data_IF_646798395372
#
_entry.id   IF_646798395372
#
_cell.length_a   1.000
_cell.length_b   1.000
_cell.length_c   1.000
_cell.angle_alpha   90.00
_cell.angle_beta   90.00
_cell.angle_gamma   90.00
#
_symmetry.space_group_name_H-M   'P 1'
#
loop_
_entity.id
_entity.type
_entity.pdbx_description
1 polymer ?
#
# COMPACT_ATOMS: atom_id res chain seq x y z
N UNK A 1 -29.26 20.46 5.85
CA UNK A 1 -28.49 19.83 6.00
C UNK A 1 -27.57 20.25 6.14
N UNK A 2 -26.71 20.21 7.40
CA UNK A 2 -25.08 21.53 7.53
C UNK A 2 -24.42 20.38 6.76
N UNK A 3 -23.57 21.24 6.03
CA UNK A 3 -22.08 20.59 5.65
C UNK A 3 -21.27 20.26 6.62
N UNK A 4 -21.71 19.00 7.40
CA UNK A 4 -21.32 18.63 8.64
C UNK A 4 -20.05 17.32 8.47
N UNK A 5 -19.78 17.56 7.66
CA UNK A 5 -18.72 16.60 6.77
C UNK A 5 -17.58 16.63 6.75
N UNK A 6 -17.06 17.28 7.56
CA UNK A 6 -15.29 18.07 7.66
C UNK A 6 -15.13 18.23 9.27
N UNK A 7 -15.51 17.69 9.86
CA UNK A 7 -15.09 17.50 11.48
C UNK A 7 -13.67 16.32 11.47
N UNK A 8 -12.91 16.43 11.37
CA UNK A 8 -11.60 15.78 11.43
C UNK A 8 -11.34 15.33 12.78
N UNK A 9 -11.15 14.03 13.55
CA UNK A 9 -11.02 13.79 14.60
C UNK A 9 -10.04 13.24 14.85
N UNK A 10 -9.05 14.74 14.62
CA UNK A 10 -7.66 13.87 14.70
C UNK A 10 -6.97 13.96 16.10
N UNK A 11 -5.82 13.32 15.98
CA UNK A 11 -4.95 12.96 17.12
C UNK A 11 -4.61 14.21 18.16
N UNK A 12 -4.60 15.52 17.87
CA UNK A 12 -4.95 16.71 18.38
C UNK A 12 -5.98 17.63 18.86
N UNK A 13 -7.03 16.90 18.35
CA UNK A 13 -8.30 17.28 18.23
C UNK A 13 -9.50 15.92 18.32
N UNK A 14 -9.58 14.83 19.31
CA UNK A 14 -10.30 13.59 19.40
C UNK A 14 -11.14 14.06 19.82
N UNK A 15 -12.30 13.45 18.88
CA UNK A 15 -13.53 13.18 19.35
C UNK A 15 -13.82 12.07 20.98
N UNK A 16 -13.25 12.42 22.31
CA UNK A 16 -13.41 11.16 23.35
C UNK A 16 -13.83 10.47 23.27
N UNK A 17 -15.46 11.19 23.16
CA UNK A 17 -16.76 9.40 23.11
C UNK A 17 -16.58 8.79 22.26
N UNK A 18 -16.61 9.63 20.95
CA UNK A 18 -16.37 8.09 19.85
C UNK A 18 -15.17 7.41 19.66
N UNK A 19 -14.12 7.85 20.13
CA UNK A 19 -13.13 7.17 20.59
C UNK A 19 -13.14 5.81 21.65
N UNK A 20 -14.14 6.62 22.38
CA UNK A 20 -14.54 5.56 23.57
C UNK A 20 -15.03 4.59 23.35
N UNK A 21 -16.44 5.40 22.43
CA UNK A 21 -17.30 3.70 21.42
C UNK A 21 -16.39 3.32 20.86
N UNK A 22 -15.72 3.46 19.91
CA UNK A 22 -14.50 2.46 19.40
C UNK A 22 -14.04 1.78 19.97
N UNK A 23 -13.47 1.90 21.40
CA UNK A 23 -12.84 0.66 22.06
C UNK A 23 -13.51 -0.08 22.33
N UNK A 24 -14.76 0.22 22.62
CA UNK A 24 -15.85 -0.55 23.47
C UNK A 24 -16.11 -1.73 23.19
N UNK A 25 -16.89 -1.02 21.30
CA UNK A 25 -17.14 -1.95 20.68
C UNK A 25 -15.96 -3.20 19.75
N UNK A 26 -14.98 -2.39 19.72
CA UNK A 26 -13.74 -2.99 19.14
C UNK A 26 -13.75 -4.24 19.92
N UNK A 27 -13.23 -3.83 21.11
CA UNK A 27 -13.53 -5.04 22.47
C UNK A 27 -14.06 -6.02 22.66
N UNK A 28 -15.75 -5.46 22.49
CA UNK A 28 -16.92 -7.00 22.22
C UNK A 28 -16.75 -8.07 21.24
N UNK A 29 -16.11 -7.09 19.60
CA UNK A 29 -15.68 -7.91 19.02
C UNK A 29 -14.63 -9.09 19.21
N UNK A 30 -13.53 -8.38 19.40
CA UNK A 30 -12.02 -9.12 20.08
C UNK A 30 -12.46 -10.45 20.80
N UNK A 31 -13.20 -9.96 22.40
CA UNK A 31 -13.49 -10.99 22.98
C UNK A 31 -14.38 -11.81 22.91
N UNK A 32 -15.16 -11.52 21.83
CA UNK A 32 -16.20 -11.93 21.46
C UNK A 32 -16.09 -14.07 21.01
N UNK A 33 -14.81 -14.17 20.67
CA UNK A 33 -14.22 -15.59 20.70
C UNK A 33 -14.52 -16.00 19.12
N UNK A 34 -15.43 -15.33 18.72
CA UNK A 34 -15.94 -15.20 17.21
C UNK A 34 -15.08 -15.46 15.94
N UNK A 35 -14.01 -14.63 16.18
CA UNK A 35 -12.93 -14.47 15.12
C UNK A 35 -11.93 -14.48 15.48
N UNK A 36 -10.37 -15.13 15.34
CA UNK A 36 -8.98 -14.93 15.63
C UNK A 36 -8.21 -14.56 14.18
N UNK A 37 -6.97 -14.03 14.91
CA UNK A 37 -5.70 -13.82 13.89
C UNK A 37 -5.45 -14.24 13.28
N UNK A 38 -5.16 -14.66 11.68
CA UNK A 38 -4.44 -15.39 11.12
C UNK A 38 -2.97 -15.76 11.32
N UNK A 39 -2.50 -16.71 11.91
CA UNK A 39 -1.24 -16.66 12.26
C UNK A 39 -0.35 -16.38 11.05
N UNK A 40 0.93 -16.33 10.95
CA UNK A 40 2.12 -15.58 10.16
C UNK A 40 1.80 -16.50 9.07
N UNK A 41 2.30 -17.66 9.02
CA UNK A 41 2.22 -18.27 7.75
C UNK A 41 0.98 -18.85 6.92
N UNK A 42 -0.20 -18.38 8.19
CA UNK A 42 -1.34 -18.79 7.45
C UNK A 42 -2.13 -17.40 6.78
N UNK A 43 -1.63 -16.36 7.52
CA UNK A 43 -1.54 -15.01 6.92
C UNK A 43 -1.34 -15.08 5.39
N UNK A 44 0.14 -15.52 5.29
CA UNK A 44 1.35 -15.28 3.93
C UNK A 44 0.08 -15.98 3.21
N UNK A 45 -0.90 -17.43 3.55
CA UNK A 45 -1.53 -18.09 2.56
C UNK A 45 -3.06 -17.67 2.31
N UNK A 46 -3.55 -16.60 3.18
CA UNK A 46 -4.48 -15.39 2.89
C UNK A 46 -5.21 -16.25 1.90
N UNK A 47 -4.89 -15.89 0.48
CA UNK A 47 -5.79 -16.13 -0.44
C UNK A 47 -5.70 -17.46 -1.03
N UNK A 48 -5.27 -18.20 -0.11
CA UNK A 48 -5.78 -20.31 -0.55
C UNK A 48 -7.36 -20.00 0.59
N UNK A 49 -7.27 -19.32 1.61
CA UNK A 49 -9.16 -19.24 2.22
C UNK A 49 -9.68 -18.96 1.59
N UNK A 50 -11.41 -19.81 1.73
CA UNK A 50 -12.35 -19.36 1.33
C UNK A 50 -12.84 -18.59 2.49
N UNK A 51 -13.68 -17.43 2.07
CA UNK A 51 -14.18 -16.52 3.42
C UNK A 51 -14.99 -17.16 4.25
N UNK A 52 -15.61 -18.18 3.91
CA UNK A 52 -16.18 -19.09 5.49
C UNK A 52 -14.85 -19.84 6.04
N UNK A 53 -13.92 -20.48 5.73
CA UNK A 53 -12.88 -20.78 6.49
C UNK A 53 -11.66 -20.10 6.84
N UNK A 54 -11.95 -18.37 6.55
CA UNK A 54 -11.13 -17.24 7.38
C UNK A 54 -11.56 -16.47 8.57
N UNK A 55 -10.87 -17.47 9.49
CA UNK A 55 -11.32 -16.73 11.01
C UNK A 55 -11.24 -14.81 11.25
N UNK A 56 -10.37 -14.57 10.13
CA UNK A 56 -10.21 -12.93 10.62
C UNK A 56 -11.35 -11.99 9.53
N UNK A 57 -11.70 -13.25 8.76
CA UNK A 57 -13.17 -12.48 8.31
C UNK A 57 -14.20 -12.13 8.82
N UNK A 58 -15.09 -10.85 9.11
CA UNK A 58 -16.31 -10.17 10.23
C UNK A 58 -17.27 -10.31 9.07
N UNK A 59 -16.76 -9.30 8.11
CA UNK A 59 -17.50 -9.06 7.05
C UNK A 59 -17.46 -9.44 5.42
N UNK A 60 -18.14 -10.07 4.83
CA UNK A 60 -17.20 -10.64 2.76
C UNK A 60 -18.85 -10.33 2.25
N UNK A 61 -18.35 -9.22 1.04
CA UNK A 61 -19.62 -9.77 0.23
C UNK A 61 -19.14 -10.58 -0.85
N UNK A 62 -20.50 -12.17 -0.49
CA UNK A 62 -19.80 -13.34 -1.10
C UNK A 62 -20.33 -13.08 -2.49
N UNK A 63 -19.28 -14.11 -3.66
CA UNK A 63 -19.36 -14.01 -4.80
C UNK A 63 -19.10 -15.66 -5.40
N UNK A 64 -20.30 -15.68 -6.30
CA UNK A 64 -20.30 -17.11 -6.54
C UNK A 64 -20.86 -17.28 -8.00
N UNK A 65 -20.02 -18.27 -8.76
CA UNK A 65 -20.27 -18.23 -10.29
C UNK A 65 -21.53 -18.42 -10.52
N UNK A 66 -22.39 -18.70 -10.09
CA UNK A 66 -23.79 -18.88 -10.78
C UNK A 66 -25.14 -17.60 -10.56
N UNK A 67 -24.33 -16.73 -10.02
CA UNK A 67 -25.20 -15.70 -9.36
C UNK A 67 -24.63 -14.31 -10.09
N UNK A 68 -22.92 -14.67 -10.98
CA UNK A 68 -22.33 -13.57 -11.81
C UNK A 68 -21.99 -13.97 -12.70
N UNK A 69 -22.94 -13.79 -13.75
CA UNK A 69 -22.37 -13.93 -14.97
C UNK A 69 -22.37 -12.73 -15.33
N UNK A 70 -21.72 -13.26 -17.46
CA UNK A 70 -21.40 -11.52 -18.34
C UNK A 70 -20.03 -10.73 -17.73
N UNK A 71 -20.19 -9.16 -18.13
CA UNK A 71 -19.07 -8.35 -17.73
C UNK A 71 -19.15 -8.01 -16.47
N UNK A 72 -20.38 -7.98 -15.54
CA UNK A 72 -20.66 -7.52 -13.82
C UNK A 72 -19.34 -7.82 -13.42
N UNK A 73 -18.36 -8.71 -13.54
CA UNK A 73 -17.36 -9.35 -12.77
C UNK A 73 -16.45 -9.03 -13.00
N UNK A 74 -15.89 -8.05 -14.03
CA UNK A 74 -15.03 -7.63 -14.82
C UNK A 74 -14.43 -6.51 -14.02
N UNK A 75 -14.88 -6.06 -13.39
CA UNK A 75 -14.92 -4.60 -12.20
C UNK A 75 -14.60 -4.86 -10.89
N UNK A 76 -14.23 -6.12 -10.20
CA UNK A 76 -13.83 -6.32 -9.41
C UNK A 76 -12.58 -5.91 -9.15
N UNK A 77 -11.94 -5.15 -7.67
CA UNK A 77 -10.78 -5.03 -7.22
C UNK A 77 -9.87 -5.88 -7.72
N UNK A 78 -10.28 -6.96 -7.48
CA UNK A 78 -9.23 -8.17 -7.69
C UNK A 78 -9.26 -8.41 -9.23
N UNK A 79 -10.05 -7.94 -10.15
CA UNK A 79 -9.55 -8.10 -11.67
C UNK A 79 -8.65 -7.35 -11.49
N UNK A 80 -8.34 -5.88 -11.50
CA UNK A 80 -7.55 -4.96 -11.17
C UNK A 80 -5.89 -5.10 -10.84
N UNK A 81 -6.04 -5.98 -9.93
CA UNK A 81 -4.42 -5.65 -9.08
C UNK A 81 -4.01 -6.75 -9.62
N UNK A 82 -4.29 -8.01 -10.20
CA UNK A 82 -3.07 -9.01 -10.11
C UNK A 82 -3.33 -9.64 -11.98
N UNK A 83 -2.60 -10.46 -12.33
CA UNK A 83 -2.47 -11.26 -12.94
C UNK A 83 -2.64 -12.83 -12.63
N UNK A 84 -3.57 -13.50 -11.87
CA UNK A 84 -3.84 -14.39 -11.03
C UNK A 84 -3.91 -15.42 -12.35
N UNK A 85 -2.74 -16.33 -12.68
CA UNK A 85 -3.18 -17.42 -13.65
C UNK A 85 -4.13 -17.00 -14.98
N UNK A 86 -3.16 -15.44 -15.26
CA UNK A 86 -3.83 -15.07 -16.54
C UNK A 86 -5.17 -13.66 -16.61
N UNK A 87 -5.79 -14.25 -14.77
CA UNK A 87 -7.29 -13.73 -15.28
C UNK A 87 -7.34 -12.31 -14.60
N UNK A 88 -6.29 -11.71 -14.18
CA UNK A 88 -6.23 -9.66 -13.43
C UNK A 88 -5.87 -9.40 -14.89
N UNK A 89 -6.26 -7.78 -14.97
CA UNK A 89 -5.98 -7.18 -15.86
C UNK A 89 -4.38 -6.30 -15.70
N UNK A 90 -3.74 -6.61 -14.78
CA UNK A 90 -2.69 -6.41 -14.03
C UNK A 90 -2.41 -4.69 -14.22
N UNK A 91 -4.06 -3.58 -13.92
CA UNK A 91 -3.83 -1.95 -14.17
C UNK A 91 -3.35 -1.45 -13.14
N UNK A 92 -2.82 -2.52 -11.69
CA UNK A 92 -2.25 -1.61 -10.40
C UNK A 92 -1.24 -2.36 -10.13
N UNK A 93 0.00 -1.78 -9.80
CA UNK A 93 0.97 -2.21 -9.05
C UNK A 93 1.30 -1.18 -7.37
N UNK A 94 2.20 -2.14 -6.74
CA UNK A 94 2.38 -1.77 -5.54
C UNK A 94 3.73 -0.33 -5.70
N UNK A 95 3.15 0.20 -5.31
CA UNK A 95 4.04 1.84 -4.93
C UNK A 95 5.50 1.76 -4.51
N UNK A 96 6.52 2.21 -5.29
CA UNK A 96 7.96 2.47 -4.35
C UNK A 96 7.61 2.69 -2.85
N UNK A 97 6.49 3.48 -2.60
CA UNK A 97 6.57 3.85 -0.99
C UNK A 97 5.68 2.71 -0.29
N UNK A 98 5.12 1.87 -0.69
CA UNK A 98 4.72 1.50 -0.33
C UNK A 98 5.71 0.04 -0.16
N UNK A 99 6.24 -0.23 -0.67
CA UNK A 99 7.46 -1.42 -1.16
C UNK A 99 8.62 -0.27 -0.61
N UNK A 100 9.15 0.38 0.12
CA UNK A 100 9.74 1.15 1.09
C UNK A 100 9.42 1.09 2.60
N UNK A 101 8.44 0.81 2.55
CA UNK A 101 7.69 0.36 3.99
C UNK A 101 7.50 -1.22 4.20
N UNK A 102 7.17 -1.94 3.59
CA UNK A 102 7.73 -3.33 3.51
C UNK A 102 8.85 -3.73 3.78
N UNK A 103 10.08 -2.63 3.68
CA UNK A 103 11.53 -3.24 3.49
C UNK A 103 12.15 -2.54 4.15
N UNK A 104 11.04 -1.66 5.12
CA UNK A 104 11.70 -0.71 6.27
C UNK A 104 12.94 -1.78 7.65
N UNK A 105 12.45 -2.74 7.83
CA UNK A 105 12.88 -3.65 8.50
C UNK A 105 13.86 -4.63 7.88
N UNK A 106 13.92 -4.76 7.04
CA UNK A 106 14.98 -5.77 6.54
C UNK A 106 14.23 -6.11 4.91
N UNK A 107 15.34 -5.91 3.97
CA UNK A 107 14.79 -5.76 2.91
C UNK A 107 14.07 -7.65 2.57
N UNK A 108 13.02 -7.81 1.90
CA UNK A 108 11.96 -8.54 1.08
C UNK A 108 12.86 -8.86 -0.22
N UNK A 109 13.16 -9.72 -0.15
CA UNK A 109 13.55 -10.41 -1.73
C UNK A 109 12.65 -11.45 -2.36
N UNK A 110 12.11 -11.53 -3.17
CA UNK A 110 11.39 -12.03 -4.40
C UNK A 110 11.83 -12.96 -5.23
N UNK A 111 13.33 -13.30 -5.56
CA UNK A 111 14.08 -13.77 -6.61
C UNK A 111 13.68 -15.03 -6.33
N UNK A 112 12.98 -16.01 -6.99
CA UNK A 112 12.78 -17.70 -6.95
C UNK A 112 13.66 -18.09 -6.20
N UNK A 113 14.91 -18.03 -6.71
CA UNK A 113 16.14 -18.66 -5.94
C UNK A 113 16.69 -18.32 -4.53
N UNK A 114 16.14 -17.29 -4.43
CA UNK A 114 17.27 -16.66 -3.37
C UNK A 114 15.41 -16.21 -2.38
N UNK A 115 14.55 -16.58 -2.37
CA UNK A 115 13.17 -15.92 -1.91
C UNK A 115 13.09 -15.89 -0.15
N UNK A 116 12.98 -14.69 0.30
CA UNK A 116 12.98 -14.21 1.78
C UNK A 116 12.36 -13.18 2.17
N UNK A 117 11.22 -13.67 2.68
CA UNK A 117 10.23 -12.88 3.28
C UNK A 117 10.25 -12.19 4.36
N UNK A 118 10.74 -11.01 4.74
CA UNK A 118 10.92 -10.41 6.20
C UNK A 118 9.44 -9.95 6.71
N UNK A 119 8.35 -9.26 6.22
CA UNK A 119 7.45 -8.99 6.42
C UNK A 119 6.62 -9.53 5.84
N UNK A 120 5.26 -10.22 6.41
CA UNK A 120 4.20 -11.24 5.48
C UNK A 120 3.58 -10.69 4.55
N UNK A 121 3.52 -9.20 4.58
CA UNK A 121 2.52 -8.79 3.76
C UNK A 121 3.30 -8.27 2.46
N UNK A 122 4.41 -8.62 2.44
CA UNK A 122 4.91 -8.57 1.45
C UNK A 122 5.12 -9.86 0.36
N UNK A 123 4.38 -11.10 1.15
CA UNK A 123 3.92 -12.27 0.64
C UNK A 123 2.91 -11.68 -1.01
N UNK A 124 2.21 -11.02 -0.46
CA UNK A 124 1.25 -10.43 -1.22
C UNK A 124 1.80 -8.97 -2.90
N UNK A 125 2.55 -9.36 -2.76
CA UNK A 125 3.78 -8.95 -3.90
C UNK A 125 4.32 -9.45 -4.89
N UNK A 126 3.68 -9.76 -6.53
CA UNK A 126 4.49 -10.56 -7.23
C UNK A 126 5.39 -9.51 -8.50
N UNK A 127 6.76 -9.56 -8.13
CA UNK A 127 7.48 -9.03 -9.02
C UNK A 127 7.09 -9.65 -10.48
N UNK A 128 7.51 -8.94 -11.28
CA UNK A 128 7.21 -9.63 -12.82
C UNK A 128 8.79 -9.77 -13.70
N UNK A 129 9.45 -10.60 -13.10
CA UNK A 129 10.68 -11.25 -13.61
C UNK A 129 10.43 -11.54 -15.11
N UNK A 130 12.18 -11.07 -15.71
CA UNK A 130 11.69 -11.35 -16.92
C UNK A 130 12.77 -12.41 -17.30
N UNK A 131 12.32 -13.66 -17.91
CA UNK A 131 13.47 -14.79 -18.14
C UNK A 131 13.66 -14.55 -20.01
N UNK A 132 14.78 -15.41 -20.00
CA UNK A 132 15.30 -15.30 -21.92
C UNK A 132 14.60 -16.56 -21.77
N UNK A 133 15.22 -16.83 -23.02
CA UNK A 133 14.41 -17.91 -23.62
C UNK A 133 14.72 -19.16 -23.44
N UNK A 134 15.78 -19.66 -22.81
CA UNK A 134 16.48 -20.54 -21.77
C UNK A 134 15.53 -20.67 -20.59
N UNK A 135 14.92 -19.89 -20.35
CA UNK A 135 14.22 -20.01 -18.77
C UNK A 135 14.76 -19.44 -17.92
N UNK A 136 16.46 -18.47 -17.99
CA UNK A 136 17.03 -18.08 -16.69
C UNK A 136 16.62 -16.45 -16.75
N UNK A 137 17.14 -16.37 -15.77
CA UNK A 137 16.78 -15.02 -14.67
C UNK A 137 17.96 -13.81 -15.42
N UNK A 138 18.23 -12.53 -15.96
CA UNK A 138 18.91 -11.71 -15.95
C UNK A 138 19.14 -10.53 -14.33
N UNK A 139 20.38 -10.91 -14.04
CA UNK A 139 21.04 -9.90 -12.62
C UNK A 139 20.77 -8.59 -13.64
N UNK A 140 20.81 -7.56 -12.30
CA UNK A 140 20.28 -6.25 -12.52
C UNK A 140 20.79 -4.97 -11.40
N UNK A 141 21.17 -3.92 -11.55
CA UNK A 141 21.28 -3.37 -10.44
C UNK A 141 20.12 -2.34 -10.86
N UNK A 142 19.02 -2.29 -9.84
CA UNK A 142 18.06 -1.59 -10.06
C UNK A 142 17.80 -0.48 -9.11
N UNK A 143 18.07 0.72 -9.30
CA UNK A 143 18.01 1.73 -8.42
C UNK A 143 16.95 2.86 -8.95
N UNK A 144 16.39 4.37 -8.22
CA UNK A 144 15.93 5.30 -8.20
C UNK A 144 16.20 6.40 -8.61
N UNK A 145 16.06 6.96 -10.15
CA UNK A 145 16.60 8.57 -10.63
C UNK A 145 15.79 8.94 -10.25
N UNK A 146 16.57 10.57 -9.41
CA UNK A 146 15.43 11.64 -9.34
C UNK A 146 15.83 12.65 -11.23
N UNK A 147 14.61 13.09 -11.36
CA UNK A 147 14.66 13.64 -12.57
C UNK A 147 14.30 15.56 -12.46
N UNK A 148 15.38 16.32 -12.72
CA UNK A 148 14.82 17.50 -12.20
C UNK A 148 14.52 18.19 -13.81
N UNK A 149 14.08 19.62 -13.31
CA UNK A 149 14.02 20.68 -14.45
C UNK A 149 15.03 21.23 -14.82
N UNK A 150 15.05 21.90 -15.97
CA UNK A 150 16.15 23.05 -16.18
C UNK A 150 16.27 24.32 -14.93
N UNK A 151 15.55 24.70 -13.70
CA UNK A 151 15.30 25.20 -12.56
C UNK A 151 15.80 24.55 -11.64
N UNK A 152 16.26 23.26 -11.54
CA UNK A 152 16.81 22.33 -10.74
C UNK A 152 16.04 21.42 -9.68
N UNK A 153 14.28 21.72 -9.52
CA UNK A 153 12.99 21.14 -9.69
C UNK A 153 12.61 19.96 -9.71
N UNK A 154 12.66 18.91 -8.60
CA UNK A 154 12.03 17.81 -8.70
C UNK A 154 10.89 17.37 -9.73
N UNK A 155 10.87 16.78 -10.72
CA UNK A 155 9.23 16.97 -11.66
C UNK A 155 9.46 15.19 -11.86
N UNK A 156 10.21 14.63 -11.63
CA UNK A 156 9.94 12.89 -12.05
C UNK A 156 10.79 12.02 -11.52
N UNK A 157 10.88 10.68 -11.32
CA UNK A 157 11.89 9.55 -10.80
C UNK A 157 11.64 8.57 -12.04
N UNK A 158 12.98 8.11 -12.45
CA UNK A 158 13.02 7.10 -13.36
C UNK A 158 13.43 5.87 -12.53
N UNK A 159 13.15 4.88 -13.02
CA UNK A 159 13.87 3.09 -12.60
C UNK A 159 14.44 3.24 -13.60
N UNK A 160 15.67 2.46 -12.88
CA UNK A 160 17.12 2.31 -13.81
C UNK A 160 17.29 0.81 -13.70
N UNK A 161 17.19 0.27 -14.64
CA UNK A 161 18.00 -1.58 -14.64
C UNK A 161 19.59 -1.48 -15.13
N UNK A 162 20.42 -1.36 -14.52
CA UNK A 162 21.84 -1.12 -14.88
C UNK A 162 21.92 -2.68 -15.03
N UNK A 163 22.66 -3.06 -16.19
CA UNK A 163 23.62 -4.57 -16.11
C UNK A 163 24.39 -4.42 -15.52
N UNK A 164 24.57 -5.76 -14.64
CA UNK A 164 25.50 -5.59 -14.12
C UNK A 164 26.77 -6.47 -14.28
N UNK A 165 28.07 -6.05 -13.80
CA UNK A 165 29.24 -6.71 -13.93
C UNK A 165 30.10 -7.31 -12.48
N UNK A 166 30.53 -8.11 -13.02
CA UNK A 166 31.37 -9.06 -11.41
C UNK A 166 32.88 -8.94 -11.74
N UNK A 167 33.42 -8.43 -11.19
CA UNK A 167 35.16 -8.86 -11.30
C UNK A 167 35.58 -9.04 -10.32
N UNK A 168 36.47 -9.96 -9.78
CA UNK A 168 37.42 -10.36 -8.55
C UNK A 168 36.62 -9.86 -7.73
N UNK A 169 35.35 -10.30 -7.47
CA UNK A 169 34.36 -10.34 -6.21
C UNK A 169 33.92 -8.99 -6.20
N UNK A 170 33.96 -7.98 -7.00
CA UNK A 170 33.45 -6.53 -6.83
C UNK A 170 32.62 -6.24 -8.18
N UNK A 171 31.15 -5.32 -7.10
CA UNK A 171 30.12 -5.56 -8.63
C UNK A 171 30.27 -3.78 -9.06
N UNK A 172 29.97 -3.84 -10.14
CA UNK A 172 29.56 -2.34 -11.37
C UNK A 172 28.44 -2.70 -11.94
N UNK A 173 28.10 -1.61 -11.95
CA UNK A 173 26.80 -1.41 -12.91
C UNK A 173 27.36 -0.72 -14.62
N UNK A 174 26.80 -1.19 -15.45
CA UNK A 174 26.87 -0.78 -16.56
C UNK A 174 25.03 0.17 -16.94
N UNK A 175 25.65 1.38 -17.65
CA UNK A 175 24.44 1.81 -18.29
C UNK A 175 24.86 2.52 -19.42
N UNK A 176 23.55 2.34 -20.40
CA UNK A 176 23.84 2.70 -21.94
C UNK A 176 22.77 3.89 -22.09
N UNK A 177 23.76 5.22 -22.50
CA UNK A 177 22.86 6.39 -22.52
C UNK A 177 23.17 6.77 -23.60
N UNK A 178 22.35 7.03 -24.91
CA UNK A 178 22.85 7.37 -26.21
C UNK A 178 23.66 6.78 -27.32
N UNK A 179 23.50 5.27 -26.62
CA UNK A 179 24.17 4.24 -27.18
C UNK A 179 26.21 4.27 -26.65
N UNK A 180 26.07 5.17 -25.62
CA UNK A 180 27.39 4.88 -24.50
C UNK A 180 27.13 4.26 -23.27
N UNK A 181 28.45 3.40 -23.39
CA UNK A 181 28.69 2.23 -21.86
C UNK A 181 28.92 3.09 -20.83
N UNK A 182 28.36 3.67 -20.32
CA UNK A 182 28.99 4.06 -18.77
C UNK A 182 29.00 2.97 -17.46
N UNK A 183 30.41 2.63 -16.96
CA UNK A 183 30.61 1.91 -15.76
C UNK A 183 30.73 2.57 -14.54
N UNK A 184 30.02 2.10 -13.59
CA UNK A 184 30.04 2.72 -12.05
C UNK A 184 30.27 1.71 -11.05
N UNK A 185 31.24 1.79 -10.29
CA UNK A 185 31.73 0.95 -9.25
C UNK A 185 30.64 1.15 -8.13
N UNK A 186 30.69 -0.02 -7.85
CA UNK A 186 29.06 -0.14 -6.45
C UNK A 186 29.99 -0.19 -5.26
N UNK A 187 29.59 0.20 -4.04
CA UNK A 187 29.74 0.01 -2.97
C UNK A 187 28.82 -0.50 -1.59
N UNK A 188 29.29 -1.80 -1.38
CA UNK A 188 28.22 -1.94 -0.84
C UNK A 188 27.84 -1.09 0.98
N UNK A 189 26.16 -1.24 0.93
CA UNK A 189 25.49 -0.75 2.33
C UNK A 189 25.48 -1.63 3.02
N UNK A 190 24.93 -2.64 2.12
CA UNK A 190 24.67 -4.28 3.25
C UNK A 190 24.69 -5.12 2.24
N UNK A 191 25.82 -6.07 2.08
CA UNK A 191 26.08 -6.88 0.96
C UNK A 191 25.22 -8.22 0.89
N UNK A 192 24.79 -8.84 2.47
CA UNK A 192 23.72 -9.76 2.98
C UNK A 192 22.45 -9.61 2.18
N UNK A 193 22.30 -8.24 2.20
CA UNK A 193 20.58 -8.21 1.35
C UNK A 193 20.91 -7.52 0.18
N UNK A 194 22.01 -7.52 -0.46
CA UNK A 194 22.30 -7.21 -1.79
C UNK A 194 22.11 -5.26 -1.98
N UNK A 195 22.18 -4.91 -1.09
CA UNK A 195 21.99 -3.37 -1.21
C UNK A 195 23.11 -2.71 -1.09
N UNK A 196 23.37 -1.94 -2.58
CA UNK A 196 24.82 -1.27 -3.11
C UNK A 196 24.05 0.36 -3.27
N UNK A 197 25.72 1.58 -3.40
CA UNK A 197 25.36 2.45 -3.43
C UNK A 197 26.37 2.57 -4.81
N UNK A 198 25.84 3.89 -5.88
CA UNK A 198 26.83 4.14 -6.86
C UNK A 198 26.74 5.75 -6.86
N UNK A 199 28.03 6.12 -7.40
CA UNK A 199 27.80 7.45 -7.79
C UNK A 199 27.55 7.98 -9.52
N UNK A 200 26.65 8.47 -9.58
CA UNK A 200 26.23 8.85 -11.12
C UNK A 200 26.49 9.61 -11.78
N UNK A 201 26.44 9.82 -13.33
CA UNK A 201 26.97 10.65 -13.67
C UNK A 201 26.30 12.45 -13.54
N UNK A 202 25.22 12.35 -12.58
CA UNK A 202 24.75 13.97 -12.07
C UNK A 202 25.37 14.30 -11.12
N UNK A 203 26.48 13.21 -10.66
CA UNK A 203 27.35 13.71 -9.38
C UNK A 203 26.68 13.31 -8.02
N UNK A 204 25.22 12.92 -7.56
CA UNK A 204 24.36 12.21 -6.49
C UNK A 204 24.38 11.02 -6.59
N UNK A 205 24.78 10.77 -5.47
CA UNK A 205 24.80 8.84 -4.95
C UNK A 205 23.27 8.41 -4.56
N UNK A 206 23.42 7.08 -5.58
CA UNK A 206 21.79 6.59 -5.67
C UNK A 206 21.74 4.98 -5.16
N UNK A 207 21.63 4.69 -3.91
CA UNK A 207 20.68 3.60 -3.54
C UNK A 207 20.53 2.46 -4.14
N UNK A 208 20.48 1.35 -4.46
CA UNK A 208 19.84 0.39 -4.93
C UNK A 208 19.76 -0.92 -4.45
N UNK A 209 19.58 -1.93 -5.34
CA UNK A 209 19.35 -3.46 -4.83
C UNK A 209 19.87 -4.22 -6.36
N UNK A 210 21.28 -5.44 -6.12
CA UNK A 210 20.64 -6.17 -6.74
C UNK A 210 19.77 -7.51 -6.75
N UNK A 211 19.04 -7.32 -7.47
CA UNK A 211 17.50 -8.19 -8.20
C UNK A 211 17.56 -8.48 -9.63
N UNK A 212 16.70 -9.32 -9.86
CA UNK A 212 16.53 -9.35 -11.85
C UNK A 212 15.59 -9.09 -12.50
N UNK A 213 16.03 -8.77 -13.83
CA UNK A 213 15.41 -7.66 -14.55
C UNK A 213 13.86 -7.90 -14.54
N UNK A 214 12.90 -7.03 -14.46
CA UNK A 214 12.09 -6.77 -14.30
C UNK A 214 11.27 -6.34 -15.51
N UNK A 215 9.70 -6.83 -15.96
CA UNK A 215 9.12 -6.15 -16.68
C UNK A 215 9.04 -4.75 -16.76
N UNK A 216 8.65 -3.43 -16.96
CA UNK A 216 8.39 -2.10 -17.04
C UNK A 216 6.76 -1.68 -17.87
N UNK A 217 6.45 -0.93 -17.19
CA UNK A 217 5.10 -0.42 -17.76
C UNK A 217 5.48 1.14 -18.01
N UNK A 218 5.59 1.69 -18.82
CA UNK A 218 6.07 2.95 -18.64
C UNK A 218 7.36 3.69 -17.81
N UNK A 219 8.40 2.56 -17.93
CA UNK A 219 9.56 2.80 -16.97
C UNK A 219 9.07 2.56 -15.46
N UNK A 220 8.25 1.97 -14.93
CA UNK A 220 8.04 1.54 -13.99
C UNK A 220 7.84 -0.23 -13.60
N UNK A 221 8.71 -0.77 -12.55
CA UNK A 221 8.95 -1.91 -12.80
C UNK A 221 7.40 -2.75 -12.26
N UNK A 222 7.02 -3.80 -12.73
CA UNK A 222 5.59 -4.32 -12.47
C UNK A 222 5.80 -5.28 -11.06
N UNK A 223 5.26 -4.88 -10.29
CA UNK A 223 5.09 -5.45 -8.76
C UNK A 223 3.65 -5.27 -8.94
N UNK A 224 3.08 -6.17 -9.07
CA UNK A 224 1.63 -7.58 -9.30
C UNK A 224 1.39 -7.20 -7.80
N UNK A 225 0.35 -6.92 -7.56
CA UNK A 225 -0.51 -7.39 -5.95
C UNK A 225 -1.57 -8.34 -6.00
N UNK A 226 -1.34 -9.72 -5.29
CA UNK A 226 -1.62 -10.50 -5.32
C UNK A 226 -3.54 -10.37 -4.26
N UNK A 227 -2.89 -9.73 -3.41
CA UNK A 227 -4.26 -9.92 -1.85
C UNK A 227 -5.34 -9.12 -2.71
N UNK A 228 -6.16 -10.37 -1.61
CA UNK A 228 -7.82 -10.31 -2.34
C UNK A 228 -8.01 -10.81 -3.75
N UNK A 229 -6.69 -11.58 -4.15
CA UNK A 229 -7.07 -12.64 -5.15
C UNK A 229 -7.33 -13.58 -4.49
N UNK A 230 -8.09 -15.13 -4.79
CA UNK A 230 -8.17 -16.08 -4.63
C UNK A 230 -7.62 -17.13 -5.66
N UNK A 231 -6.72 -17.97 -4.86
CA UNK A 231 -5.73 -18.46 -5.93
C UNK A 231 -6.25 -19.57 -5.94
N UNK A 232 -6.06 -19.67 -7.54
CA UNK A 232 -6.87 -21.69 -8.16
C UNK A 232 -8.41 -20.88 -8.60
N UNK A 233 -9.34 -19.24 -8.52
CA UNK A 233 -10.24 -18.87 -9.20
C UNK A 233 -9.64 -18.26 -9.82
N UNK A 234 -11.05 -17.74 -10.76
CA UNK A 234 -11.09 -16.47 -11.93
C UNK A 234 -11.19 -15.36 -10.86
N UNK A 235 -10.61 -14.35 -11.02
CA UNK A 235 -10.01 -13.29 -10.22
C UNK A 235 -11.43 -12.40 -9.81
N UNK A 236 -12.27 -12.43 -10.95
CA UNK A 236 -13.74 -11.34 -10.60
C UNK A 236 -14.70 -11.97 -9.92
N UNK A 237 -14.42 -13.47 -9.64
CA UNK A 237 -15.57 -14.84 -8.03
C UNK A 237 -14.69 -14.58 -6.46
N UNK A 238 -13.56 -13.32 -6.42
CA UNK A 238 -13.07 -13.25 -5.20
C UNK A 238 -13.81 -12.23 -4.56
N UNK A 239 -14.38 -13.06 -3.16
CA UNK A 239 -15.24 -12.01 -2.49
C UNK A 239 -14.68 -11.38 -1.61
N UNK A 240 -15.03 -9.77 -1.82
CA UNK A 240 -14.23 -8.84 -1.40
C UNK A 240 -14.92 -8.98 0.30
N UNK A 241 -13.81 -8.58 1.24
CA UNK A 241 -13.69 -8.85 2.80
C UNK A 241 -13.69 -7.53 2.99
N UNK A 242 -14.56 -6.58 3.34
CA UNK A 242 -15.08 -5.51 3.94
C UNK A 242 -15.09 -5.19 5.13
N UNK A 243 -15.24 -5.66 6.11
CA UNK A 243 -13.81 -5.98 7.40
C UNK A 243 -13.56 -7.23 7.72
N UNK A 244 -12.23 -6.63 8.79
CA UNK A 244 -11.23 -8.38 9.15
C UNK A 244 -10.89 -7.60 10.31
N UNK A 245 -10.52 -8.93 11.50
CA UNK A 245 -10.24 -8.68 13.24
C UNK A 245 -9.12 -7.65 12.74
N UNK A 246 -8.10 -8.00 11.91
CA UNK A 246 -6.93 -7.19 11.93
C UNK A 246 -7.36 -5.87 12.26
N UNK A 247 -7.81 -5.49 11.09
CA UNK A 247 -8.38 -4.03 11.06
C UNK A 247 -8.76 -3.37 12.64
N UNK A 248 -9.69 -4.20 13.30
CA UNK A 248 -10.36 -4.03 14.74
C UNK A 248 -9.31 -3.78 15.83
N UNK A 249 -8.20 -4.65 15.66
CA UNK A 249 -7.10 -4.22 16.74
C UNK A 249 -6.47 -2.44 15.69
N UNK A 250 -6.16 -2.21 14.52
CA UNK A 250 -5.63 -1.30 14.33
C UNK A 250 -6.89 0.05 14.68
N UNK A 251 -8.04 -0.22 14.88
CA UNK A 251 -9.26 1.00 14.60
C UNK A 251 -9.10 1.00 16.47
N UNK A 252 -8.64 0.04 17.06
CA UNK A 252 -9.11 -0.04 18.75
C UNK A 252 -7.81 0.68 19.23
N UNK A 253 -6.35 0.28 18.18
CA UNK A 253 -5.24 1.03 18.74
C UNK A 253 -5.39 2.72 18.40
N UNK A 254 -5.78 2.82 17.74
CA UNK A 254 -6.00 4.46 16.96
C UNK A 254 -6.81 4.93 18.12
N UNK A 255 -8.06 4.37 18.25
CA UNK A 255 -9.22 5.14 19.33
C UNK A 255 -8.56 5.24 20.67
N UNK A 256 -7.28 3.94 21.31
CA UNK A 256 -6.87 4.02 22.63
C UNK A 256 -5.83 5.04 22.44
N UNK A 257 -5.20 5.78 21.38
CA UNK A 257 -3.85 6.39 21.44
C UNK A 257 -4.28 8.20 20.84
N UNK A 258 -5.72 8.27 20.74
CA UNK A 258 -6.70 8.99 21.12
C UNK A 258 -6.97 9.94 22.11
N UNK A 259 -7.21 8.31 22.77
CA UNK A 259 -7.64 8.48 24.33
C UNK A 259 -6.65 9.30 25.02
N UNK A 260 -4.95 9.13 24.55
CA UNK A 260 -4.14 9.21 25.42
C UNK A 260 -3.49 7.47 26.08
N UNK A 261 -3.96 6.71 25.83
CA UNK A 261 -4.06 5.14 26.04
C UNK A 261 -2.82 4.81 25.50
N UNK A 262 -1.70 5.43 25.91
CA UNK A 262 -0.65 4.59 24.33
C UNK A 262 -0.33 3.56 25.22
N UNK A 263 -0.10 2.74 26.30
CA UNK A 263 0.51 1.41 26.67
C UNK A 263 -0.60 0.43 25.81
N UNK A 264 -2.01 0.72 25.96
CA UNK A 264 -2.84 0.00 25.32
C UNK A 264 -2.82 0.01 23.77
N UNK A 265 -2.78 0.77 23.18
CA UNK A 265 -2.50 1.40 21.84
C UNK A 265 -1.20 0.45 21.01
N UNK A 266 -0.29 0.93 22.05
CA UNK A 266 0.88 -0.48 21.97
C UNK A 266 0.30 -1.67 21.55
N UNK A 267 -0.04 -2.15 22.79
CA UNK A 267 -0.21 -4.14 22.74
C UNK A 267 -1.28 -4.18 21.40
N UNK A 268 -2.00 -3.34 21.20
CA UNK A 268 -2.70 -3.99 19.73
C UNK A 268 -2.09 -3.58 18.44
N UNK A 269 -1.22 -2.44 18.66
CA UNK A 269 -0.32 -2.24 16.90
C UNK A 269 0.18 -3.30 17.36
N UNK A 270 1.61 -3.38 18.33
CA UNK A 270 2.13 -5.15 18.22
C UNK A 270 1.50 -6.13 17.97
N UNK A 271 0.55 -6.49 18.35
CA UNK A 271 0.20 -8.35 17.76
C UNK A 271 -0.15 -8.06 16.72
N UNK A 272 -0.67 -6.83 15.80
CA UNK A 272 -0.88 -6.46 14.36
C UNK A 272 0.89 -6.97 13.73
N UNK A 273 1.65 -5.81 14.36
CA UNK A 273 3.40 -5.69 13.98
C UNK A 273 3.81 -7.59 14.03
N UNK A 274 3.74 -7.64 15.10
CA UNK A 274 4.62 -8.67 15.42
C UNK A 274 4.24 -9.92 14.49
N UNK A 275 3.08 -10.25 14.33
CA UNK A 275 2.20 -10.97 13.27
C UNK A 275 3.07 -11.62 12.13
N UNK A 276 3.22 -10.13 11.79
CA UNK A 276 3.99 -9.81 10.21
C UNK A 276 5.28 -9.96 10.46
N UNK A 277 6.11 -9.09 10.94
CA UNK A 277 7.59 -9.09 11.36
C UNK A 277 7.65 -9.38 12.31
N UNK A 278 8.11 -10.97 13.11
CA UNK A 278 8.20 -11.37 14.34
C UNK A 278 9.38 -11.01 14.88
N UNK A 279 9.39 -9.86 16.15
CA UNK A 279 10.83 -9.42 16.99
C UNK A 279 10.79 -8.26 17.15
N UNK A 280 10.11 -7.57 15.90
CA UNK A 280 9.99 -5.72 15.25
C UNK A 280 9.01 -5.34 16.01
N UNK A 281 8.11 -5.60 16.79
CA UNK A 281 7.47 -4.81 17.66
C UNK A 281 8.03 -2.90 17.81
N UNK A 282 7.18 -2.10 18.11
CA UNK A 282 7.53 -0.65 18.70
C UNK A 282 7.56 -1.17 20.10
N UNK A 283 8.87 -0.47 20.78
CA UNK A 283 9.28 -0.53 22.07
C UNK A 283 7.99 0.83 22.91
N UNK A 284 7.76 1.62 22.55
CA UNK A 284 6.86 2.41 22.99
C UNK A 284 5.85 3.31 22.13
N UNK A 285 4.88 3.74 22.60
CA UNK A 285 4.21 4.80 21.76
C UNK A 285 3.83 5.82 23.24
N UNK A 286 3.76 7.00 22.14
CA UNK A 286 3.48 8.09 23.17
C UNK A 286 2.76 9.33 21.72
N UNK A 287 2.58 10.34 22.68
CA UNK A 287 1.76 11.87 21.68
C UNK A 287 2.84 12.07 20.80
N UNK A 288 4.09 12.09 20.75
CA UNK A 288 4.61 12.75 19.70
C UNK A 288 5.13 11.40 18.44
N UNK A 289 4.57 10.08 18.24
CA UNK A 289 4.81 8.77 17.45
C UNK A 289 3.48 7.91 17.42
N UNK A 290 3.09 7.79 18.21
CA UNK A 290 1.33 7.31 18.22
C UNK A 290 0.87 7.70 16.43
N UNK A 291 0.48 8.99 16.32
CA UNK A 291 0.10 9.06 15.48
C UNK A 291 0.72 8.36 13.51
N UNK A 292 1.98 8.50 13.45
CA UNK A 292 3.04 8.06 12.32
C UNK A 292 2.97 6.84 12.65
N UNK A 293 3.19 5.88 13.94
CA UNK A 293 3.50 4.61 13.99
C UNK A 293 1.83 4.01 13.46
N UNK A 294 1.03 4.33 13.80
CA UNK A 294 -0.36 3.59 13.50
C UNK A 294 -0.38 3.71 12.30
N UNK A 295 -0.43 5.53 11.87
CA UNK A 295 -0.87 5.30 10.18
C UNK A 295 -0.04 4.35 9.40
N UNK A 296 1.60 3.81 9.65
CA UNK A 296 2.34 2.84 9.18
C UNK A 296 1.61 1.76 9.33
N UNK A 297 1.52 1.23 10.22
CA UNK A 297 1.06 -0.22 10.46
C UNK A 297 -0.43 -0.21 10.04
N UNK A 298 -0.92 0.60 9.48
CA UNK A 298 -2.84 0.69 8.91
C UNK A 298 -1.84 0.81 7.28
N UNK A 299 -0.83 1.33 6.92
CA UNK A 299 -0.81 1.38 5.01
C UNK A 299 -0.48 -0.37 4.89
N UNK A 300 0.67 -0.41 6.10
CA UNK A 300 0.81 -1.90 5.70
C UNK A 300 0.00 -3.15 5.57
N UNK A 301 -0.62 -3.12 6.87
CA UNK A 301 -1.60 -3.87 7.08
C UNK A 301 -3.28 -3.98 6.35
N UNK A 302 -3.29 -2.88 5.56
CA UNK A 302 -4.72 -2.66 5.44
C UNK A 302 -4.76 -2.24 3.72
N UNK A 303 -3.07 -2.41 3.12
CA UNK A 303 -3.02 -2.18 1.71
C UNK A 303 -3.76 -2.51 1.04
N UNK A 304 -4.71 -2.66 -0.42
CA UNK A 304 -5.18 -2.62 -1.25
C UNK A 304 -6.47 -3.00 -1.05
N UNK A 305 -6.82 -2.52 -0.14
CA UNK A 305 -8.67 -2.72 0.63
C UNK A 305 -9.39 -1.83 1.00
N UNK A 306 -9.01 -0.59 -0.14
CA UNK A 306 -9.50 0.64 -0.66
C UNK A 306 -9.62 1.38 0.80
N UNK A 307 -8.95 1.69 1.51
CA UNK A 307 -9.28 2.26 2.97
C UNK A 307 -8.13 3.38 3.54
N UNK A 308 -6.96 3.41 2.24
CA UNK A 308 -6.22 4.55 2.64
C UNK A 308 -6.15 5.87 2.56
N UNK A 309 -7.69 6.34 1.16
CA UNK A 309 -7.83 7.56 1.35
C UNK A 309 -9.22 7.96 2.62
N UNK A 310 -9.47 7.24 2.92
CA UNK A 310 -10.66 7.43 3.81
C UNK A 310 -9.52 8.14 5.39
N UNK A 311 -9.07 6.67 5.50
CA UNK A 311 -7.45 7.12 6.79
C UNK A 311 -7.15 8.47 6.60
N UNK A 312 -6.31 9.01 5.74
CA UNK A 312 -5.61 10.04 5.44
C UNK A 312 -6.46 11.24 5.91
N UNK A 313 -7.64 11.38 5.22
CA UNK A 313 -8.69 12.29 5.01
C UNK A 313 -9.25 12.61 6.63
N UNK A 314 -9.68 11.49 7.16
CA UNK A 314 -10.29 11.43 8.06
C UNK A 314 -9.30 12.22 9.40
N UNK A 315 -8.41 11.60 9.54
CA UNK A 315 -7.66 11.72 10.35
C UNK A 315 -6.72 13.99 9.89
N UNK A 316 -7.29 13.83 9.15
CA UNK A 316 -6.50 15.43 8.22
C UNK A 316 -5.55 15.83 7.84
N UNK A 317 -5.34 14.21 7.31
CA UNK A 317 -3.21 14.64 6.72
C UNK A 317 -3.63 14.47 5.35
N UNK A 318 -2.63 14.88 4.62
CA UNK A 318 -2.52 15.12 2.91
C UNK A 318 -2.49 13.73 2.57
N UNK A 319 -3.38 13.71 1.26
CA UNK A 319 -2.73 12.09 0.52
C UNK A 319 -1.71 13.03 -0.55
N UNK A 320 0.10 12.11 0.07
CA UNK A 320 1.35 12.83 -0.73
C UNK A 320 1.37 11.58 -1.72
N UNK A 321 1.78 12.32 -3.40
CA UNK A 321 2.20 11.93 -4.00
C UNK A 321 3.53 11.83 -4.96
N UNK A 322 4.50 12.64 -3.85
CA UNK A 322 6.28 12.48 -3.50
C UNK A 322 6.98 11.75 -3.28
N UNK A 323 6.27 10.71 -4.53
CA UNK A 323 7.16 9.20 -4.46
C UNK A 323 7.06 8.85 -6.08
N UNK A 324 8.26 7.84 -6.06
CA UNK A 324 8.62 7.16 -7.63
C UNK A 324 7.15 6.45 -8.09
N UNK A 325 7.24 6.63 -9.15
CA UNK A 325 5.81 5.88 -10.30
C UNK A 325 5.46 6.91 -11.25
N UNK A 326 4.17 6.10 -11.62
CA UNK A 326 3.78 6.22 -13.56
C UNK A 326 2.88 7.55 -13.24
N UNK A 327 2.84 8.00 -12.10
CA UNK A 327 1.77 9.32 -11.67
C UNK A 327 2.06 10.17 -12.89
N UNK A 328 1.34 11.55 -13.02
CA UNK A 328 1.94 12.64 -13.68
C UNK A 328 2.00 13.91 -12.82
N UNK A 329 1.44 13.68 -11.65
CA UNK A 329 1.07 14.60 -10.33
C UNK A 329 1.64 14.46 -9.27
N UNK A 330 2.41 15.24 -9.05
CA UNK A 330 3.28 14.77 -7.92
C UNK A 330 2.97 16.23 -6.75
N UNK A 331 1.90 16.35 -6.43
CA UNK A 331 0.97 17.16 -5.54
C UNK A 331 0.44 16.79 -4.46
N UNK A 332 0.39 17.15 -3.12
CA UNK A 332 -0.17 16.58 -2.02
C UNK A 332 -1.63 17.18 -2.66
N UNK A 333 -2.92 16.11 -1.73
CA UNK A 333 -3.72 16.81 -1.83
C UNK A 333 -4.39 16.69 -0.34
N UNK A 334 -4.28 18.15 0.05
CA UNK A 334 -4.82 18.38 1.45
C UNK A 334 -6.63 17.66 2.19
N UNK A 335 -6.69 17.24 3.37
CA UNK A 335 -7.88 16.49 3.96
C UNK A 335 -8.70 17.49 3.49
N UNK A 336 -8.60 19.15 2.97
CA UNK A 336 -9.88 20.03 2.77
C UNK A 336 -10.28 20.12 1.49
N UNK A 337 -9.14 19.75 0.83
CA UNK A 337 -9.69 20.14 -0.89
C UNK A 337 -11.38 19.93 -1.17
N UNK A 338 -11.46 20.45 -1.81
CA UNK A 338 -12.80 19.67 -2.42
C UNK A 338 -12.97 18.39 -3.48
N UNK A 339 -11.45 18.12 -3.74
CA UNK A 339 -11.80 16.85 -4.34
C UNK A 339 -11.34 15.76 -3.46
N UNK A 340 -11.67 15.55 -2.33
CA UNK A 340 -12.01 14.45 -1.25
C UNK A 340 -13.12 14.57 -1.00
N UNK A 341 -14.05 15.11 -1.50
CA UNK A 341 -15.89 14.80 -2.37
C UNK A 341 -16.08 14.52 -3.34
N UNK A 342 -16.65 13.73 -3.43
CA UNK A 342 -17.28 13.10 -5.02
C UNK A 342 -18.79 14.57 -5.50
N UNK A 343 -18.70 14.45 -6.76
CA UNK A 343 -19.50 15.60 -7.19
C UNK A 343 -20.71 14.54 -7.12
N UNK A 344 -21.77 14.67 -7.21
CA UNK A 344 -23.23 14.41 -6.79
C UNK A 344 -23.78 14.52 -8.24
N UNK A 345 -24.25 13.43 -9.25
CA UNK A 345 -24.94 13.16 -10.36
C UNK A 345 -25.95 14.25 -10.54
N UNK A 346 -25.69 15.15 -11.78
CA UNK A 346 -26.51 16.15 -11.82
C UNK A 346 -28.17 15.68 -12.27
N UNK A 347 -28.19 13.95 -12.57
CA UNK A 347 -29.62 13.11 -12.85
C UNK A 347 -29.71 13.29 -11.31
N UNK A 348 -29.04 13.22 -10.23
CA UNK A 348 -29.69 12.74 -8.82
C UNK A 348 -30.05 13.62 -8.38
N UNK A 349 -29.75 14.86 -8.80
CA UNK A 349 -30.27 16.34 -7.67
C UNK A 349 -31.45 16.21 -9.05
N UNK A 350 -31.30 16.39 -10.29
CA UNK A 350 -32.58 16.83 -11.01
C UNK A 350 -33.81 16.05 -10.27
N UNK A 351 -33.37 15.07 -10.04
CA UNK A 351 -34.37 13.82 -9.96
C UNK A 351 -34.50 14.11 -8.08
N UNK A 352 -34.37 14.73 -7.46
CA UNK A 352 -34.57 14.74 -5.97
C UNK A 352 -36.24 14.78 -5.35
N UNK A 353 -36.61 14.55 -4.66
CA UNK A 353 -38.14 14.80 -4.54
C UNK A 353 -38.50 16.27 -4.45
N UNK A 354 -39.47 16.37 -5.16
CA UNK A 354 -40.13 18.10 -4.99
C UNK A 354 -40.15 18.40 -2.97
N UNK A 355 -39.70 19.42 -3.06
CA UNK A 355 -40.09 20.11 -1.38
C UNK A 355 -39.10 19.67 -1.12
N UNK A 356 -37.61 19.13 -1.39
CA UNK A 356 -36.22 19.03 -0.83
C UNK A 356 -35.37 19.38 -1.80
N UNK A 357 -33.97 19.76 -1.25
CA UNK A 357 -32.98 20.06 -1.73
C UNK A 357 -31.96 19.39 -1.51
N UNK A 358 -31.16 18.97 -2.60
CA UNK A 358 -29.72 18.40 -2.73
C UNK A 358 -28.80 19.35 -3.34
N UNK A 359 -28.08 20.09 -2.73
CA UNK A 359 -27.17 20.61 -2.99
C UNK A 359 -25.79 20.14 -3.64
N UNK A 360 -24.96 20.90 -4.72
CA UNK A 360 -23.74 20.30 -4.80
C UNK A 360 -23.06 20.26 -4.50
N UNK A 361 -21.95 19.14 -3.89
CA UNK A 361 -20.73 19.54 -3.08
C UNK A 361 -19.79 20.32 -4.02
N UNK A 362 -19.04 21.01 -3.15
CA UNK A 362 -18.32 21.99 -3.25
C UNK A 362 -17.46 22.07 -4.73
N UNK A 363 -16.95 22.61 -5.68
CA UNK A 363 -16.19 22.69 -7.03
C UNK A 363 -15.36 23.33 -7.07
N UNK A 364 -14.72 23.74 -5.95
CA UNK A 364 -13.37 24.93 -5.72
C UNK A 364 -12.75 24.76 -4.08
N UNK A 365 -11.82 25.08 -4.14
CA UNK A 365 -11.62 25.23 -2.24
C UNK A 365 -11.95 25.74 -1.84
N UNK A 366 -12.60 27.22 -2.98
CA UNK A 366 -13.89 28.49 -2.50
C UNK A 366 -14.85 27.93 -1.81
N UNK A 367 -15.29 27.32 -2.16
CA UNK A 367 -16.70 26.84 -1.70
C UNK A 367 -16.47 25.77 -0.36
N UNK A 368 -15.62 25.14 0.30
CA UNK A 368 -15.03 24.47 1.05
C UNK A 368 -15.41 25.25 2.12
N UNK A 369 -16.30 24.80 2.91
CA UNK A 369 -16.69 25.41 4.50
C UNK A 369 -15.71 24.55 5.59
N UNK A 370 -15.20 24.95 6.42
CA UNK A 370 -14.34 24.52 7.19
C UNK A 370 -14.69 25.06 8.62
N UNK A 371 -15.50 24.00 9.50
CA UNK A 371 -15.99 24.42 10.81
C UNK A 371 -15.40 23.91 11.79
#
# INVERSE_FOLDING_TARGET
MNNDFQYFFTYDNPNREYAQLAVDYATKVINSGQYALLGRSDFMNYNTFTPENNKESIFVVKRVATEFSGYDHYYGIGGMYGVVGGMGWGEMYASAKYLDLLNETGRNDWRPDSKKIVDARANFIDPQYVQDDNGNYTPVFRFIKNVYDTSGNLTNFNYVQAKLKQEGGNYSCIETIDGKETTYAMTAIDADQQIYSIKYSDGETYTGVIDYEMSLNRVYPMFYITKCSYEGEESHLHSPIISRLGEIYLNRAEAYAKLGNYGSALTDLNTIRERSIPGAGYASLDATNAAERIDKERQLELAYQAERSYDVFRNGDPLTRHYPGPHNAMEDIPATDYRVTYYIPQTAINSYPSGCTLTQNPTSNAGVILN
#
